data_IF_955482444710
#
_entry.id   IF_955482444710
#
_cell.length_a   1.000
_cell.length_b   1.000
_cell.length_c   1.000
_cell.angle_alpha   90.00
_cell.angle_beta   90.00
_cell.angle_gamma   90.00
#
_symmetry.space_group_name_H-M   'P 1'
#
loop_
_entity.id
_entity.type
_entity.pdbx_description
1 polymer ?
#
# COMPACT_ATOMS: atom_id res chain seq x y z
N UNK A 1 11.42 13.68 -18.96
CA UNK A 1 10.31 13.25 -17.76
C UNK A 1 9.21 11.89 -18.60
N UNK A 2 9.79 10.74 -18.50
CA UNK A 2 9.58 9.45 -18.53
C UNK A 2 7.74 8.98 -17.77
N UNK A 3 7.11 8.72 -18.64
CA UNK A 3 5.73 8.44 -18.24
C UNK A 3 5.20 7.13 -17.22
N UNK A 4 6.52 6.52 -17.38
CA UNK A 4 6.37 5.04 -16.79
C UNK A 4 6.32 5.45 -15.00
N UNK A 5 6.23 6.55 -14.09
CA UNK A 5 6.77 6.43 -12.72
C UNK A 5 5.09 6.57 -12.70
N UNK A 6 4.44 7.46 -13.00
CA UNK A 6 3.11 7.76 -12.49
C UNK A 6 2.29 6.44 -12.97
N UNK A 7 2.08 5.30 -13.57
CA UNK A 7 1.48 4.11 -14.28
C UNK A 7 1.69 3.13 -12.87
N UNK A 8 3.21 2.89 -12.76
CA UNK A 8 3.63 2.41 -11.46
C UNK A 8 3.18 2.02 -10.10
N UNK A 9 2.37 3.96 -9.86
CA UNK A 9 2.02 4.45 -8.81
C UNK A 9 1.03 3.77 -8.31
N UNK A 10 0.01 4.00 -9.56
CA UNK A 10 -1.42 3.89 -9.79
C UNK A 10 -1.73 2.72 -9.66
N UNK A 11 -1.00 1.94 -10.12
CA UNK A 11 -0.84 -0.13 -10.01
C UNK A 11 -0.47 -0.43 -8.87
N UNK A 12 0.36 0.09 -8.01
CA UNK A 12 0.75 -0.39 -6.95
C UNK A 12 -0.48 -0.07 -5.88
N UNK A 13 -0.95 1.17 -6.11
CA UNK A 13 -2.48 1.70 -5.18
C UNK A 13 -3.30 0.59 -5.30
N UNK A 14 -3.82 0.18 -6.61
CA UNK A 14 -4.72 -0.60 -6.79
C UNK A 14 -5.02 -1.81 -6.14
N UNK A 15 -3.52 -2.72 -6.65
CA UNK A 15 -3.15 -3.73 -5.79
C UNK A 15 -3.23 -4.21 -4.73
N UNK A 16 -2.79 -2.80 -4.02
CA UNK A 16 -2.70 -3.00 -2.01
C UNK A 16 -3.95 -2.74 -1.78
N UNK A 17 -5.18 -2.09 -2.36
CA UNK A 17 -6.58 -1.72 -2.17
C UNK A 17 -6.93 -3.14 -2.74
N UNK A 18 -6.76 -3.79 -3.44
CA UNK A 18 -7.03 -5.82 -3.62
C UNK A 18 -7.01 -5.93 -2.60
N UNK A 19 -5.10 -6.47 -2.60
CA UNK A 19 -5.43 -6.85 -1.00
C UNK A 19 -5.58 -6.74 0.04
N UNK A 20 -5.89 -5.64 0.21
CA UNK A 20 -6.94 -5.15 0.89
C UNK A 20 -8.47 -5.51 1.64
N UNK A 21 -8.93 -5.50 0.42
CA UNK A 21 -10.16 -5.91 0.37
C UNK A 21 -10.45 -7.43 0.06
N UNK A 22 -9.13 -8.29 -0.20
CA UNK A 22 -9.28 -9.58 0.32
C UNK A 22 -9.37 -10.14 1.70
N UNK A 23 -8.62 -9.54 2.67
CA UNK A 23 -8.56 -9.44 3.85
C UNK A 23 -9.85 -8.97 4.37
N UNK A 24 -10.50 -10.51 4.95
CA UNK A 24 -11.65 -10.43 5.64
C UNK A 24 -11.62 -11.00 7.24
N UNK A 25 -10.44 -10.46 7.82
CA UNK A 25 -10.24 -10.21 9.48
C UNK A 25 -8.80 -9.31 9.48
N UNK A 26 -8.96 -8.31 10.19
CA UNK A 26 -8.39 -7.41 10.48
C UNK A 26 -8.75 -6.34 11.90
N UNK A 27 -8.28 -7.31 12.79
CA UNK A 27 -9.19 -7.04 14.26
C UNK A 27 -8.32 -5.59 14.56
N UNK A 28 -7.64 -5.88 14.25
CA UNK A 28 -6.67 -4.35 14.34
C UNK A 28 -6.50 -3.15 14.00
N UNK A 29 -7.34 -3.11 12.95
CA UNK A 29 -7.52 -2.45 11.87
C UNK A 29 -6.46 -1.79 11.03
N UNK A 30 -5.03 -2.32 11.23
CA UNK A 30 -4.07 -1.87 11.17
C UNK A 30 -3.81 -1.68 9.32
N UNK A 31 -4.59 -2.05 8.57
CA UNK A 31 -4.70 -1.33 6.90
C UNK A 31 -5.82 0.27 7.16
N UNK A 32 -5.93 0.55 8.19
CA UNK A 32 -6.50 1.36 7.53
C UNK A 32 -6.42 2.84 7.57
N UNK A 33 -4.82 2.52 7.09
CA UNK A 33 -4.16 3.71 6.26
C UNK A 33 -4.13 3.70 5.28
N UNK A 34 -4.69 2.58 4.65
CA UNK A 34 -4.54 1.97 3.24
C UNK A 34 -5.79 2.66 2.50
N UNK A 35 -6.17 3.88 2.03
CA UNK A 35 -6.86 4.50 1.12
C UNK A 35 -6.86 5.32 -0.34
N UNK A 36 -7.94 5.03 -0.92
CA UNK A 36 -7.39 5.96 -2.75
C UNK A 36 -7.70 7.59 -1.42
N UNK A 37 -8.28 8.26 -0.90
CA UNK A 37 -7.81 9.71 -0.19
C UNK A 37 -6.67 10.21 -0.34
N UNK A 38 -5.46 9.11 0.60
CA UNK A 38 -4.00 9.34 0.76
C UNK A 38 -3.10 9.13 -0.29
N UNK A 39 -3.78 8.09 -1.49
CA UNK A 39 -2.65 7.55 -2.36
C UNK A 39 -1.05 8.29 -2.49
N UNK A 40 -1.56 9.57 -3.09
CA UNK A 40 -0.50 10.33 -2.68
C UNK A 40 0.98 10.35 -2.28
N UNK A 41 0.09 9.68 -0.98
CA UNK A 41 1.39 9.46 0.53
C UNK A 41 1.33 8.09 0.86
N UNK A 42 1.82 7.01 -0.72
CA UNK A 42 1.16 5.66 -0.69
C UNK A 42 2.39 4.92 0.33
N UNK A 43 4.09 5.41 0.08
CA UNK A 43 4.64 5.06 1.34
C UNK A 43 4.29 5.34 2.70
N UNK A 44 3.55 5.91 2.98
CA UNK A 44 3.15 6.27 4.67
C UNK A 44 1.79 5.40 5.04
N UNK A 45 1.40 4.49 4.18
CA UNK A 45 0.45 3.58 4.73
C UNK A 45 1.22 2.75 5.45
N UNK A 46 0.45 2.15 6.55
CA UNK A 46 1.28 1.68 7.70
C UNK A 46 1.75 -0.14 6.79
N UNK A 47 2.97 -0.39 7.38
CA UNK A 47 3.43 -1.53 6.52
C UNK A 47 3.80 -1.63 5.23
N UNK A 48 4.19 -0.41 4.41
CA UNK A 48 4.41 -0.08 2.94
C UNK A 48 5.96 0.59 2.88
N UNK A 49 6.72 -0.34 2.64
CA UNK A 49 8.43 0.56 2.18
C UNK A 49 8.03 0.65 0.79
N UNK A 50 8.87 1.86 0.21
CA UNK A 50 9.05 2.52 -0.69
C UNK A 50 10.35 2.41 -0.86
N UNK A 51 11.12 1.98 -2.06
CA UNK A 51 12.30 2.62 -2.91
C UNK A 51 12.54 3.96 -2.72
N UNK A 52 13.53 3.86 -1.45
CA UNK A 52 14.22 5.52 -1.40
C UNK A 52 14.11 6.56 -2.96
N UNK A 53 13.78 7.76 -3.12
CA UNK A 53 13.44 8.44 -4.20
C UNK A 53 12.82 8.37 -5.32
N UNK A 54 11.49 7.32 -4.82
CA UNK A 54 10.72 6.93 -5.98
C UNK A 54 8.89 6.77 -4.76
N UNK A 55 8.12 6.56 -5.93
CA UNK A 55 7.16 6.05 -4.71
C UNK A 55 6.43 4.77 -5.05
N UNK A 56 7.55 3.70 -5.52
CA UNK A 56 7.70 2.11 -6.11
C UNK A 56 7.82 1.66 -4.63
N UNK A 57 6.24 0.51 -4.56
CA UNK A 57 6.44 -0.29 -3.11
C UNK A 57 7.41 -1.45 -4.21
N UNK A 58 8.05 -1.56 -2.64
CA UNK A 58 9.17 -2.84 -2.99
C UNK A 58 9.01 -3.80 -1.58
N UNK A 59 8.12 -3.44 -0.34
CA UNK A 59 7.96 -4.73 0.17
C UNK A 59 6.77 -4.31 1.00
N UNK A 60 6.29 -5.03 1.86
CA UNK A 60 4.83 -5.19 2.31
C UNK A 60 5.23 -5.35 4.16
N UNK A 61 5.08 -5.21 5.23
CA UNK A 61 5.70 -5.91 6.19
C UNK A 61 4.50 -5.26 7.24
N UNK A 62 4.00 -6.64 7.66
CA UNK A 62 2.67 -6.82 8.23
C UNK A 62 2.75 -7.95 9.68
N UNK A 63 3.94 -7.90 10.36
CA UNK A 63 3.91 -8.95 11.60
C UNK A 63 2.93 -8.80 12.48
N UNK A 64 2.45 -9.73 13.03
CA UNK A 64 1.82 -10.58 13.83
C UNK A 64 0.41 -9.94 13.76
N UNK A 65 -0.16 -9.53 12.63
CA UNK A 65 -1.48 -8.57 13.04
C UNK A 65 -3.14 -9.46 13.06
N UNK A 66 -2.44 -10.58 12.66
CA UNK A 66 -3.90 -11.68 12.84
C UNK A 66 -4.94 -11.17 11.84
N UNK A 67 -4.30 -11.12 10.50
CA UNK A 67 -4.91 -10.90 8.83
C UNK A 67 -5.34 -12.31 8.64
N UNK A 68 -6.60 -12.58 8.20
CA UNK A 68 -7.50 -13.53 7.30
C UNK A 68 -7.68 -13.55 6.02
#
# INVERSE_FOLDING_TARGET
QDGSDNDDHESDVENLLSFKNAITLNPMQSLSTWTVNNSEQLCSWNGIWCRKGTQRVVAIILPQLGLE
#
